data_IF_236898343483
#
_entry.id   IF_236898343483
#
_cell.length_a   1.000
_cell.length_b   1.000
_cell.length_c   1.000
_cell.angle_alpha   90.00
_cell.angle_beta   90.00
_cell.angle_gamma   90.00
#
_symmetry.space_group_name_H-M   'P 1'
#
loop_
_entity.id
_entity.type
_entity.pdbx_description
1 polymer ?
#
# COMPACT_ATOMS: atom_id res chain seq x y z
N UNK A 1 -11.28 10.13 4.13
CA UNK A 1 -10.36 10.07 4.32
C UNK A 1 -9.24 9.58 3.97
N UNK A 2 -7.87 10.00 2.80
CA UNK A 2 -7.07 9.61 2.07
C UNK A 2 -6.30 8.65 2.76
N UNK A 3 -6.34 7.49 1.83
CA UNK A 3 -5.09 6.57 2.01
C UNK A 3 -3.80 6.10 1.37
N UNK A 4 -2.71 6.15 1.53
CA UNK A 4 -1.75 5.99 0.60
C UNK A 4 -0.88 4.78 0.76
N UNK A 5 -1.27 3.80 -0.50
CA UNK A 5 -1.21 2.15 -0.44
C UNK A 5 0.62 2.11 -1.40
N UNK A 6 1.31 1.87 -0.86
CA UNK A 6 2.50 1.33 -1.26
C UNK A 6 3.26 -0.02 -1.19
N UNK A 7 3.22 -0.21 -2.59
CA UNK A 7 4.27 -1.38 -2.83
C UNK A 7 5.73 -1.14 -3.22
N UNK A 8 6.31 -1.57 -2.04
CA UNK A 8 7.83 -1.35 -2.02
C UNK A 8 8.65 -1.92 -2.93
N UNK A 9 9.43 -1.32 -3.71
CA UNK A 9 10.44 -1.69 -4.50
C UNK A 9 11.80 -0.73 -4.91
N UNK A 10 12.23 -1.28 -4.53
CA UNK A 10 14.36 -0.23 -4.81
C UNK A 10 14.30 0.67 -6.13
N UNK A 11 13.54 -0.48 -7.20
CA UNK A 11 13.69 -0.19 -8.71
C UNK A 11 12.39 0.23 -8.98
N UNK A 12 11.57 -0.13 -8.96
CA UNK A 12 10.29 0.15 -9.26
C UNK A 12 9.28 0.15 -7.55
N UNK A 13 8.70 1.08 -7.81
CA UNK A 13 7.32 1.33 -6.71
C UNK A 13 5.98 1.89 -6.79
N UNK A 14 5.56 1.01 -6.56
CA UNK A 14 3.82 1.21 -6.89
C UNK A 14 3.11 2.29 -5.63
N UNK A 15 2.44 3.07 -6.04
CA UNK A 15 1.85 4.14 -5.06
C UNK A 15 0.31 4.11 -5.78
N UNK A 16 -0.93 4.20 -4.50
CA UNK A 16 -2.29 4.51 -5.01
C UNK A 16 -2.71 5.43 -4.15
N UNK A 17 -3.21 6.49 -4.19
CA UNK A 17 -3.89 7.06 -2.88
C UNK A 17 -5.52 6.73 -3.29
N UNK A 18 -6.09 6.33 -2.36
CA UNK A 18 -7.70 6.39 -1.84
C UNK A 18 -8.31 7.50 -1.37
N UNK A 19 -9.28 7.83 -1.83
CA UNK A 19 -10.10 8.70 -0.82
C UNK A 19 -11.43 7.55 -0.48
N UNK A 20 -11.17 7.31 0.65
CA UNK A 20 -12.17 6.33 1.09
C UNK A 20 -13.93 7.19 1.54
N UNK A 21 -14.77 6.03 1.34
CA UNK A 21 -16.11 6.64 1.07
C UNK A 21 -17.40 5.55 1.15
N UNK A 22 -18.56 5.32 0.91
CA UNK A 22 -19.49 4.51 0.53
C UNK A 22 -18.80 3.38 -0.48
N UNK A 23 -18.76 4.63 -1.83
CA UNK A 23 -17.61 3.89 -2.76
C UNK A 23 -16.09 4.73 -3.31
N UNK A 24 -15.45 3.96 -2.34
CA UNK A 24 -13.96 4.38 -2.78
C UNK A 24 -13.47 4.63 -4.41
N UNK A 25 -12.62 5.91 -4.19
CA UNK A 25 -12.19 5.98 -5.66
C UNK A 25 -10.49 6.60 -5.37
N UNK A 26 -9.88 6.05 -6.69
CA UNK A 26 -8.45 6.18 -6.79
C UNK A 26 -8.34 7.97 -7.66
N UNK A 27 -7.80 8.83 -6.30
CA UNK A 27 -7.96 9.57 -6.83
C UNK A 27 -6.03 10.19 -7.63
N UNK A 28 -5.27 9.47 -7.07
CA UNK A 28 -3.64 9.54 -8.04
C UNK A 28 -3.30 7.53 -8.03
N UNK A 29 -2.39 7.31 -9.12
CA UNK A 29 -1.48 6.34 -8.51
C UNK A 29 -0.52 6.21 -9.70
N UNK A 30 0.41 4.90 -9.31
CA UNK A 30 1.17 4.94 -10.53
C UNK A 30 2.75 4.67 -10.27
N UNK A 31 3.79 4.18 -10.90
CA UNK A 31 4.90 3.55 -10.39
C UNK A 31 6.11 4.81 -10.40
N UNK A 32 6.92 4.64 -9.19
CA UNK A 32 7.88 5.80 -9.36
C UNK A 32 9.03 4.33 -9.73
N UNK A 33 9.57 4.77 -11.00
CA UNK A 33 10.86 3.86 -12.02
C UNK A 33 12.18 4.20 -11.56
N UNK A 34 13.33 4.21 -10.92
CA UNK A 34 14.82 4.79 -11.00
C UNK A 34 15.89 3.50 -11.91
N UNK A 35 16.34 3.73 -12.48
CA UNK A 35 17.09 3.34 -13.06
C UNK A 35 18.51 2.37 -12.01
N UNK A 36 18.20 0.96 -12.94
CA UNK A 36 19.68 0.13 -11.91
C UNK A 36 20.52 0.80 -11.91
N UNK A 37 20.82 0.98 -12.77
CA UNK A 37 22.55 1.95 -13.22
C UNK A 37 22.74 2.96 -11.69
N UNK A 38 21.52 3.41 -11.25
CA UNK A 38 21.87 4.59 -9.97
C UNK A 38 21.83 3.72 -8.84
N UNK A 39 23.14 4.60 -7.99
CA UNK A 39 23.48 3.62 -7.05
C UNK A 39 22.39 3.67 -6.19
N UNK A 40 21.92 2.57 -5.02
CA UNK A 40 21.56 2.08 -4.37
C UNK A 40 21.00 3.48 -3.20
N UNK A 41 22.13 4.01 -2.63
CA UNK A 41 21.76 5.28 -1.83
C UNK A 41 20.77 6.22 -2.23
N UNK A 42 21.24 6.62 -3.26
CA UNK A 42 20.68 7.63 -4.35
C UNK A 42 19.50 7.28 -4.91
N UNK A 43 19.16 5.75 -5.05
CA UNK A 43 17.36 5.37 -5.57
C UNK A 43 17.16 5.33 -4.04
N UNK A 44 17.37 5.17 -3.11
CA UNK A 44 16.38 5.45 -1.75
C UNK A 44 16.21 6.43 -0.95
N UNK A 45 17.13 8.06 -1.33
CA UNK A 45 17.19 8.88 -1.51
C UNK A 45 15.94 9.72 -2.45
N UNK A 46 15.84 9.15 -3.63
CA UNK A 46 14.81 9.34 -4.49
C UNK A 46 13.72 8.91 -3.93
N UNK A 47 13.73 7.48 -3.83
CA UNK A 47 12.12 7.28 -3.01
C UNK A 47 11.88 7.79 -1.71
N UNK A 48 12.34 8.30 -1.14
CA UNK A 48 12.17 9.11 0.42
C UNK A 48 11.51 10.18 0.01
N UNK A 49 12.18 11.24 -1.08
CA UNK A 49 11.31 12.48 -1.76
C UNK A 49 10.47 12.08 -2.39
N UNK A 50 10.07 11.01 -2.80
CA UNK A 50 8.65 11.08 -3.58
C UNK A 50 7.76 10.92 -2.52
N UNK A 51 8.44 9.71 -1.50
CA UNK A 51 7.40 10.17 -0.36
C UNK A 51 6.68 10.81 -0.13
N UNK A 52 7.57 11.62 0.63
CA UNK A 52 7.52 13.40 1.16
C UNK A 52 6.61 13.76 0.20
N UNK A 53 6.85 14.10 -1.29
CA UNK A 53 5.67 14.72 -1.76
C UNK A 53 4.17 14.30 -1.67
N UNK A 54 4.21 12.80 -2.27
CA UNK A 54 3.12 12.11 -2.15
C UNK A 54 2.38 12.80 -0.80
N UNK A 55 2.81 12.51 0.07
CA UNK A 55 2.17 12.88 1.74
C UNK A 55 1.78 14.19 1.60
N UNK A 56 3.00 15.20 1.24
CA UNK A 56 2.64 16.64 0.87
C UNK A 56 1.58 17.12 0.36
N UNK A 57 1.31 16.59 -1.28
CA UNK A 57 0.22 16.86 -2.12
C UNK A 57 -1.35 16.41 -1.19
N UNK A 58 -1.40 15.03 -0.73
CA UNK A 58 -2.33 14.14 -0.72
C UNK A 58 -2.71 14.14 0.74
N UNK A 59 -1.77 14.50 1.76
CA UNK A 59 -2.35 14.81 3.55
C UNK A 59 -3.01 13.33 3.44
N UNK A 60 -2.42 12.43 3.52
CA UNK A 60 -3.05 11.21 3.51
C UNK A 60 -2.99 10.59 5.64
N UNK A 61 -3.98 10.30 5.44
CA UNK A 61 -4.80 10.26 7.09
C UNK A 61 -3.74 8.49 7.52
N UNK A 62 -3.53 7.90 6.78
CA UNK A 62 -2.58 6.62 6.93
C UNK A 62 -2.10 6.23 5.96
N UNK A 63 -1.20 5.39 6.19
CA UNK A 63 -0.11 4.94 4.89
C UNK A 63 -0.31 3.89 4.65
N UNK A 64 -0.81 2.52 3.92
CA UNK A 64 -1.01 1.42 4.07
C UNK A 64 0.51 0.77 3.17
N UNK A 65 1.56 -0.36 3.69
CA UNK A 65 2.13 -0.73 3.01
C UNK A 65 2.41 -2.27 2.86
N UNK A 66 2.61 -2.92 1.60
CA UNK A 66 2.81 -4.30 2.10
C UNK A 66 4.30 -4.84 2.65
N UNK A 67 3.76 -5.49 3.08
CA UNK A 67 5.14 -6.64 4.00
C UNK A 67 6.18 -7.51 2.96
N UNK A 68 7.18 -7.31 3.39
CA UNK A 68 7.87 -8.01 2.32
C UNK A 68 7.58 -9.77 2.52
N UNK A 69 8.10 -10.41 1.47
CA UNK A 69 7.39 -11.78 1.63
C UNK A 69 8.73 -12.55 2.27
N UNK A 70 8.72 -13.16 3.27
CA UNK A 70 10.17 -13.89 4.02
C UNK A 70 9.23 -15.38 3.88
N UNK A 71 9.95 -16.00 3.03
CA UNK A 71 9.75 -17.56 2.86
C UNK A 71 9.99 -18.39 3.77
N UNK A 72 9.56 -19.16 4.24
CA UNK A 72 10.07 -19.88 5.12
C UNK A 72 11.06 -21.08 4.75
N UNK A 73 12.13 -20.84 5.71
CA UNK A 73 13.19 -22.10 5.21
C UNK A 73 14.87 -21.07 4.85
N UNK A 74 15.30 -21.89 4.58
CA UNK A 74 17.05 -21.52 4.69
C UNK A 74 17.84 -20.22 3.34
N UNK A 75 16.15 -20.36 2.49
CA UNK A 75 16.62 -19.00 1.83
C UNK A 75 16.04 -17.40 2.26
N UNK A 76 15.89 -17.53 3.34
CA UNK A 76 15.52 -15.98 3.87
C UNK A 76 15.63 -14.83 3.74
N UNK A 77 16.82 -14.85 3.34
CA UNK A 77 17.37 -13.15 2.69
C UNK A 77 18.07 -13.02 1.60
N UNK A 78 16.97 -13.42 0.61
CA UNK A 78 17.18 -13.64 -0.83
C UNK A 78 17.50 -11.50 -1.13
N UNK A 79 18.44 -11.73 -2.03
CA UNK A 79 18.71 -10.16 -2.32
C UNK A 79 17.46 -8.93 -2.70
N UNK A 80 16.49 -9.70 -3.52
CA UNK A 80 14.75 -9.11 -3.44
C UNK A 80 14.33 -8.67 -2.05
N UNK A 81 14.47 -9.36 -1.00
CA UNK A 81 13.80 -9.35 0.08
C UNK A 81 14.25 -8.08 0.78
N UNK A 82 15.59 -8.27 0.85
CA UNK A 82 16.80 -7.23 1.37
C UNK A 82 16.54 -5.64 0.55
N UNK A 83 16.40 -5.43 -0.90
CA UNK A 83 15.59 -4.50 -1.35
C UNK A 83 14.22 -3.84 -1.34
N UNK A 84 13.34 -4.79 -1.01
CA UNK A 84 11.66 -4.39 -0.35
C UNK A 84 12.14 -3.64 0.69
N UNK A 85 12.71 -4.47 1.59
CA UNK A 85 12.77 -4.05 3.47
C UNK A 85 13.57 -2.91 3.32
N UNK A 86 14.46 -2.40 2.33
CA UNK A 86 14.78 -1.30 2.47
C UNK A 86 14.13 0.12 1.73
N UNK A 87 13.24 -0.68 0.90
CA UNK A 87 12.65 0.79 0.38
C UNK A 87 11.25 0.83 1.31
N UNK A 88 10.91 -0.16 2.02
CA UNK A 88 9.96 -0.23 3.06
C UNK A 88 10.23 0.59 4.16
N UNK A 89 11.72 0.45 4.40
CA UNK A 89 12.28 1.46 5.51
C UNK A 89 12.36 3.40 5.63
N UNK A 90 12.37 3.56 3.69
CA UNK A 90 12.03 5.08 3.45
C UNK A 90 11.03 5.14 3.65
N UNK A 91 9.72 4.76 3.63
CA UNK A 91 8.47 4.78 3.71
C UNK A 91 8.22 4.69 5.51
N UNK A 92 8.68 4.21 6.13
CA UNK A 92 8.54 4.39 7.60
C UNK A 92 9.36 5.30 7.87
N UNK A 93 10.35 6.08 7.57
CA UNK A 93 11.01 7.06 7.55
C UNK A 93 10.29 8.78 7.36
N UNK A 94 9.86 8.27 5.83
CA UNK A 94 9.01 9.55 5.70
C UNK A 94 7.56 9.81 6.21
N UNK A 95 7.13 8.74 6.41
CA UNK A 95 5.83 8.99 7.26
C UNK A 95 6.00 9.27 8.79
N UNK A 96 6.49 9.06 9.69
CA UNK A 96 7.23 8.80 10.82
C UNK A 96 7.64 10.33 11.04
N UNK A 97 8.22 11.09 10.09
CA UNK A 97 8.86 12.54 9.98
C UNK A 97 7.48 13.45 9.58
N UNK A 98 6.55 13.20 9.30
CA UNK A 98 5.03 13.07 8.99
C UNK A 98 4.29 12.99 9.75
N UNK A 99 3.92 12.61 10.86
CA UNK A 99 3.61 12.04 11.86
C UNK A 99 2.39 10.94 11.12
N UNK A 100 2.62 10.30 10.06
CA UNK A 100 1.22 10.17 9.42
C UNK A 100 1.68 8.14 10.03
N UNK A 101 0.55 7.84 10.44
CA UNK A 101 0.38 6.46 10.95
C UNK A 101 0.74 5.37 9.82
N UNK A 102 1.27 4.17 9.82
CA UNK A 102 1.67 3.24 8.78
C UNK A 102 1.22 1.81 9.17
N UNK A 103 0.56 1.46 8.22
CA UNK A 103 -0.15 -0.03 8.17
C UNK A 103 0.18 -0.82 7.63
N UNK A 104 0.94 -2.41 8.20
CA UNK A 104 1.88 -3.13 7.04
C UNK A 104 1.31 -4.26 7.13
N UNK A 105 0.51 -5.06 5.94
CA UNK A 105 -0.61 -6.20 5.43
C UNK A 105 0.76 -6.57 4.60
N UNK A 106 0.54 -7.98 5.33
CA UNK A 106 1.03 -9.65 4.42
C UNK A 106 0.32 -9.75 3.12
N UNK A 107 1.12 -9.84 1.97
CA UNK A 107 0.52 -10.32 0.66
C UNK A 107 -0.66 -10.87 0.83
N UNK A 108 -0.49 -12.22 1.36
CA UNK A 108 -2.46 -13.28 1.52
C UNK A 108 -2.92 -12.53 2.31
N UNK A 109 -2.72 -11.51 3.21
CA UNK A 109 -3.95 -10.60 3.62
C UNK A 109 -4.55 -9.69 2.65
N UNK A 110 -4.02 -9.07 1.47
CA UNK A 110 -3.87 -8.57 0.68
C UNK A 110 -5.58 -8.77 -0.25
N UNK A 111 -4.94 -10.14 -0.88
CA UNK A 111 -5.29 -11.01 -1.74
C UNK A 111 -6.63 -11.36 -0.90
N UNK A 112 -6.49 -11.62 -0.41
CA UNK A 112 -7.37 -12.46 0.73
C UNK A 112 -9.30 -11.26 0.58
N UNK A 113 -8.53 -10.20 0.77
CA UNK A 113 -9.28 -8.67 1.66
C UNK A 113 -10.13 -8.30 0.47
N UNK A 114 -9.52 -8.38 -0.92
CA UNK A 114 -9.48 -7.71 -2.40
C UNK A 114 -10.34 -8.70 -3.15
N UNK A 115 -9.64 -9.97 -2.85
CA UNK A 115 -10.28 -11.05 -4.02
C UNK A 115 -11.54 -11.90 -3.40
N UNK A 116 -11.74 -12.06 -2.11
CA UNK A 116 -11.89 -12.97 -1.19
C UNK A 116 -11.55 -14.59 -0.82
N UNK A 117 -10.76 -14.87 -1.94
CA UNK A 117 -9.61 -15.84 -1.99
C UNK A 117 -8.23 -15.62 -2.21
N UNK A 118 -7.19 -15.87 -1.48
CA UNK A 118 -5.61 -16.12 -1.59
C UNK A 118 -4.91 -16.47 -2.57
N UNK A 119 -5.52 -17.12 -3.35
CA UNK A 119 -5.10 -17.90 -5.16
C UNK A 119 -5.36 -16.89 -6.09
N UNK A 120 -5.52 -15.91 -5.85
CA UNK A 120 -5.84 -14.78 -6.87
C UNK A 120 -4.52 -14.93 -7.78
N UNK A 121 -4.60 -14.08 -9.22
CA UNK A 121 -3.72 -13.88 -9.68
C UNK A 121 -3.08 -12.55 -10.02
N UNK A 122 -2.18 -12.18 -10.48
CA UNK A 122 -1.58 -11.29 -10.43
C UNK A 122 -2.57 -10.22 -11.83
N UNK A 123 -3.18 -10.52 -12.83
CA UNK A 123 -3.95 -10.41 -13.28
C UNK A 123 -5.65 -9.93 -13.33
N UNK A 124 -5.83 -11.43 -11.88
CA UNK A 124 -7.13 -11.19 -11.68
C UNK A 124 -7.21 -9.89 -10.23
N UNK A 125 -6.20 -9.36 -9.53
CA UNK A 125 -5.94 -7.94 -8.79
C UNK A 125 -5.79 -7.34 -9.64
N UNK A 126 -5.02 -6.92 -10.75
CA UNK A 126 -5.78 -5.89 -11.57
C UNK A 126 -6.96 -6.11 -11.80
N UNK A 127 -7.32 -6.84 -12.33
CA UNK A 127 -9.33 -6.89 -12.83
C UNK A 127 -10.08 -6.25 -11.62
N UNK A 128 -9.51 -6.71 -11.02
CA UNK A 128 -10.37 -6.50 -9.51
C UNK A 128 -10.27 -4.84 -8.84
N UNK A 129 -9.10 -4.59 -9.13
CA UNK A 129 -9.02 -3.14 -8.38
C UNK A 129 -9.39 -2.26 -9.68
N UNK A 130 -9.40 -2.78 -11.03
CA UNK A 130 -9.87 -1.77 -12.22
C UNK A 130 -11.23 -1.45 -11.66
N UNK A 131 -12.11 -2.61 -11.78
CA UNK A 131 -13.14 -2.40 -11.39
C UNK A 131 -13.92 -2.53 -10.77
N UNK A 132 -13.45 -2.35 -9.28
CA UNK A 132 -13.69 -2.03 -7.52
C UNK A 132 -13.62 -0.42 -7.55
N UNK A 133 -12.91 0.29 -8.29
CA UNK A 133 -11.98 1.76 -8.55
C UNK A 133 -12.40 2.48 -9.44
N UNK A 134 -13.46 1.93 -10.54
CA UNK A 134 -13.99 2.35 -11.68
C UNK A 134 -12.90 2.96 -12.54
N UNK A 135 -11.21 2.48 -12.38
CA UNK A 135 -10.55 3.12 -13.39
C UNK A 135 -10.42 2.93 -15.02
N UNK A 136 -10.22 4.77 -15.48
CA UNK A 136 -10.71 4.41 -17.09
C UNK A 136 -9.38 3.91 -17.81
N UNK A 137 -8.47 3.18 -17.07
CA UNK A 137 -7.58 2.44 -17.71
C UNK A 137 -6.86 1.32 -16.75
N UNK A 138 -6.82 0.21 -17.38
CA UNK A 138 -5.96 -0.66 -16.62
C UNK A 138 -4.27 -0.23 -15.52
N UNK A 139 -4.53 -0.21 -14.60
CA UNK A 139 -3.48 0.01 -13.81
C UNK A 139 -1.70 -0.41 -14.54
N UNK A 140 -1.04 -0.18 -13.71
CA UNK A 140 0.36 -1.24 -13.95
C UNK A 140 0.54 -1.66 -12.62
N UNK A 141 0.88 -3.37 -13.01
CA UNK A 141 0.73 -3.74 -11.45
C UNK A 141 1.43 -3.26 -10.57
N UNK A 142 2.39 -2.87 -10.18
CA UNK A 142 2.95 -2.78 -8.76
C UNK A 142 1.89 -1.45 -8.59
N UNK A 143 1.59 -0.44 -9.34
CA UNK A 143 0.62 0.38 -8.91
C UNK A 143 -0.78 -0.15 -8.65
N UNK A 144 -1.63 -1.27 -9.45
CA UNK A 144 -2.83 -2.48 -8.67
C UNK A 144 -2.34 -2.87 -7.35
N UNK A 145 -1.09 -3.62 -6.94
CA UNK A 145 -0.48 -3.79 -5.79
C UNK A 145 -0.39 -2.56 -4.63
N UNK A 146 -0.57 -1.78 -5.19
CA UNK A 146 -0.21 -0.62 -4.06
C UNK A 146 -1.52 -0.14 -3.65
N UNK A 147 -2.42 0.09 -4.83
CA UNK A 147 -4.23 0.27 -4.67
C UNK A 147 -4.81 -1.10 -3.85
N UNK A 148 -4.31 -2.62 -4.33
CA UNK A 148 -4.95 -3.27 -3.42
C UNK A 148 -4.75 -3.12 -1.82
N UNK A 149 -3.03 -3.06 -1.43
CA UNK A 149 -2.93 -2.26 -0.18
C UNK A 149 -3.66 -1.72 0.76
N UNK A 150 -4.06 -0.48 0.09
CA UNK A 150 -4.88 0.75 0.62
C UNK A 150 -5.98 0.46 0.06
N UNK A 151 -6.55 -0.44 -0.54
CA UNK A 151 -8.07 -1.18 -0.19
C UNK A 151 -7.79 -2.19 0.63
N UNK A 152 -7.05 -2.95 0.81
CA UNK A 152 -6.87 -3.76 2.07
C UNK A 152 -7.16 -3.14 3.35
N UNK A 153 -6.47 -1.90 3.62
CA UNK A 153 -6.50 -0.59 5.05
C UNK A 153 -8.00 -0.50 4.83
N UNK A 154 -8.32 0.26 3.95
CA UNK A 154 -9.71 0.63 4.06
C UNK A 154 -10.88 -0.55 4.58
N UNK A 155 -11.11 -1.53 4.16
CA UNK A 155 -11.46 -2.54 4.69
C UNK A 155 -11.73 -3.23 5.93
N UNK A 156 -10.22 -3.22 6.57
CA UNK A 156 -10.00 -3.24 8.27
C UNK A 156 -10.25 -2.76 8.93
N UNK A 157 -9.92 -1.54 8.60
CA UNK A 157 -10.55 -0.23 9.34
C UNK A 157 -11.29 0.02 9.77
N UNK A 158 -12.42 -0.47 8.57
CA UNK A 158 -14.23 0.08 8.48
C UNK A 158 -14.45 -1.08 9.47
N UNK A 159 -14.25 -2.61 9.15
CA UNK A 159 -14.58 -3.54 9.90
C UNK A 159 -14.52 -3.34 11.54
N UNK A 160 -12.98 -2.86 11.91
CA UNK A 160 -12.69 -2.51 13.29
C UNK A 160 -13.75 -1.48 13.54
N UNK A 161 -13.60 -0.42 13.08
CA UNK A 161 -15.01 0.73 13.80
C UNK A 161 -16.49 -0.25 13.53
N UNK A 162 -16.87 -0.36 12.80
CA UNK A 162 -18.00 -1.30 12.96
C UNK A 162 -18.35 -1.98 14.05
N UNK A 163 -17.29 -3.01 14.61
CA UNK A 163 -17.04 -3.78 15.89
C UNK A 163 -17.12 -3.09 17.14
N UNK A 164 -16.32 -1.87 17.27
CA UNK A 164 -15.94 -0.97 18.32
C UNK A 164 -17.77 -0.23 18.46
N UNK A 165 -18.42 -0.01 17.34
CA UNK A 165 -19.95 0.73 17.74
C UNK A 165 -20.73 -0.06 18.45
N UNK A 166 -20.67 -1.62 18.02
CA UNK A 166 -21.32 -2.86 18.53
C UNK A 166 -21.05 -3.36 19.89
N UNK A 167 -19.85 -3.24 20.36
CA UNK A 167 -18.88 -2.88 21.97
C UNK A 167 -19.36 -2.10 23.11
N UNK A 168 -19.81 -0.74 21.95
CA UNK A 168 -20.09 -0.10 22.57
C UNK A 168 -21.72 0.80 22.99
N UNK A 169 -22.54 -0.32 23.13
CA UNK A 169 -24.27 0.30 23.09
C UNK A 169 -24.25 1.05 24.08
N UNK A 170 -24.37 2.43 24.18
CA UNK A 170 -24.87 3.42 24.78
C UNK A 170 -23.92 4.08 26.06
N UNK A 171 -22.99 4.95 25.73
CA UNK A 171 -22.63 6.23 26.39
C UNK A 171 -22.94 7.06 26.28
N UNK A 172 -24.46 7.47 25.64
CA UNK A 172 -25.06 8.77 25.29
C UNK A 172 -26.14 8.50 25.79
N UNK A 173 -26.20 9.06 27.31
CA UNK A 173 -27.35 9.47 28.24
C UNK A 173 -26.86 10.81 29.21
#
# INVERSE_FOLDING_TARGET
>A
MRILGIDPGTIRMGYGVLESGPHPTAEDYGVISLPRTMPLEQRLYQLYTHILNLIGIFQPGAIAVEAPFVGRGERQFSGPAIAVGQAQAVVLIGAAGQAVPVFTYAPAQVKLSVANHGAATKEQMQQIINSTLNLAEMPESDAADALAVALCHLHQSSAAAALEREIKPGRER
#
